data_IF_734792706370
#
_entry.id   IF_734792706370
#
_cell.length_a   1.000
_cell.length_b   1.000
_cell.length_c   1.000
_cell.angle_alpha   90.00
_cell.angle_beta   90.00
_cell.angle_gamma   90.00
#
_symmetry.space_group_name_H-M   'P 1'
#
loop_
_entity.id
_entity.type
_entity.pdbx_description
1 polymer ?
#
# COMPACT_ATOMS: atom_id res chain seq x y z
N UNK A 1 -17.22 10.21 -10.38
CA UNK A 1 -16.36 10.96 -9.72
C UNK A 1 -15.73 10.60 -8.28
N UNK A 2 -14.77 10.84 -8.05
CA UNK A 2 -14.32 10.24 -6.83
C UNK A 2 -14.76 11.35 -5.52
N UNK A 3 -14.12 10.72 -3.96
CA UNK A 3 -14.81 11.17 -3.36
C UNK A 3 -13.77 12.78 -3.37
N UNK A 4 -15.56 13.62 -2.99
CA UNK A 4 -15.36 14.78 -3.01
C UNK A 4 -14.37 16.37 -3.57
N UNK A 5 -14.22 15.55 -4.89
CA UNK A 5 -14.11 16.56 -5.97
C UNK A 5 -13.00 17.48 -5.66
N UNK A 6 -11.89 17.26 -4.79
CA UNK A 6 -10.68 17.61 -4.13
C UNK A 6 -9.61 16.71 -3.90
N UNK A 7 -8.34 16.67 -4.35
CA UNK A 7 -7.10 16.16 -3.89
C UNK A 7 -6.38 16.40 -2.39
N UNK A 8 -7.12 17.29 -1.86
CA UNK A 8 -6.68 17.82 -0.54
C UNK A 8 -6.96 16.56 0.04
N UNK A 9 -6.23 16.32 1.32
CA UNK A 9 -5.87 15.46 2.30
C UNK A 9 -6.23 15.84 3.62
N UNK A 10 -7.43 15.63 3.81
CA UNK A 10 -8.45 16.24 5.18
C UNK A 10 -8.39 15.02 6.27
N UNK A 11 -8.05 13.82 6.18
CA UNK A 11 -7.61 13.22 7.10
C UNK A 11 -6.45 12.87 7.69
N UNK A 12 -5.22 13.14 6.77
CA UNK A 12 -3.64 12.34 7.16
C UNK A 12 -2.72 11.52 6.69
N UNK A 13 -3.80 10.63 6.45
CA UNK A 13 -3.44 9.24 6.38
C UNK A 13 -2.58 9.22 5.09
N UNK A 14 -3.66 9.48 3.88
CA UNK A 14 -2.81 9.79 2.61
C UNK A 14 -1.35 10.68 2.51
N UNK A 15 -1.48 11.87 3.35
CA UNK A 15 -0.18 12.47 3.13
C UNK A 15 1.00 11.80 4.17
N UNK A 16 0.65 11.00 4.67
CA UNK A 16 2.04 9.38 5.63
C UNK A 16 2.16 8.84 5.00
N UNK A 17 1.30 8.20 4.04
CA UNK A 17 1.44 7.16 2.91
C UNK A 17 2.61 8.10 1.98
N UNK A 18 1.92 8.84 1.76
CA UNK A 18 3.30 9.67 0.15
C UNK A 18 4.14 10.05 1.41
N UNK A 19 4.58 10.72 2.36
CA UNK A 19 6.05 10.87 2.72
C UNK A 19 6.99 9.26 2.74
N UNK A 20 6.32 8.38 3.05
CA UNK A 20 6.75 7.20 3.17
C UNK A 20 7.56 7.20 1.83
N UNK A 21 6.52 7.22 0.86
CA UNK A 21 7.42 6.33 -0.62
C UNK A 21 7.88 7.37 -1.01
N UNK A 22 8.09 9.05 -1.02
CA UNK A 22 8.16 9.56 -1.82
C UNK A 22 8.47 11.00 -1.09
N UNK A 23 8.41 11.75 0.24
CA UNK A 23 9.09 12.58 0.85
C UNK A 23 10.49 13.16 0.11
N UNK A 24 10.76 14.32 -0.03
CA UNK A 24 12.19 14.75 -0.78
C UNK A 24 13.30 14.57 0.09
N UNK A 25 14.51 14.28 -0.20
CA UNK A 25 15.60 14.38 0.49
C UNK A 25 15.90 15.51 0.38
N UNK A 26 15.52 16.63 1.64
CA UNK A 26 15.97 17.91 1.80
C UNK A 26 16.56 18.03 3.69
N UNK A 27 16.68 19.42 4.21
CA UNK A 27 17.28 20.12 5.42
C UNK A 27 16.11 19.62 6.60
N UNK A 28 14.85 19.15 5.69
CA UNK A 28 13.31 19.04 6.69
C UNK A 28 12.72 17.86 7.25
N UNK A 29 12.34 17.70 8.24
CA UNK A 29 11.41 16.24 8.49
C UNK A 29 12.00 14.95 8.30
N UNK A 30 12.06 14.10 7.01
CA UNK A 30 12.01 12.57 6.05
C UNK A 30 12.11 13.28 4.92
N UNK A 31 12.86 11.44 4.77
CA UNK A 31 13.03 11.42 3.44
C UNK A 31 12.45 9.56 3.31
N UNK A 32 11.59 9.86 2.11
CA UNK A 32 10.98 8.76 1.52
C UNK A 32 11.84 8.08 0.71
N UNK A 33 11.45 6.72 0.48
CA UNK A 33 12.39 5.46 -0.09
C UNK A 33 12.42 5.49 -1.29
N UNK A 34 11.55 6.34 -2.14
CA UNK A 34 11.77 6.93 -3.55
C UNK A 34 11.90 8.41 -3.61
N UNK A 35 12.83 9.27 -2.76
CA UNK A 35 12.93 10.32 -2.69
C UNK A 35 12.87 11.35 -3.43
N UNK A 36 11.42 12.51 -3.43
CA UNK A 36 11.73 13.01 -4.27
C UNK A 36 10.55 12.80 -5.48
N UNK A 37 10.41 11.24 -5.70
CA UNK A 37 9.02 10.70 -6.70
C UNK A 37 7.95 11.59 -6.74
N UNK A 38 7.31 12.06 -8.36
CA UNK A 38 6.31 12.49 -8.49
C UNK A 38 5.15 12.08 -7.55
N UNK A 39 4.33 12.38 -6.87
CA UNK A 39 3.36 11.68 -6.29
C UNK A 39 1.98 12.50 -6.80
N UNK A 40 0.97 11.90 -7.33
CA UNK A 40 -0.55 11.99 -7.77
C UNK A 40 -1.50 11.46 -6.60
N UNK A 41 -1.86 12.51 -6.24
CA UNK A 41 -2.95 12.22 -5.46
C UNK A 41 -4.83 11.53 -5.79
N UNK A 42 -5.02 10.30 -5.72
CA UNK A 42 -6.15 10.29 -5.58
C UNK A 42 -7.22 9.25 -4.80
N UNK A 43 -8.01 10.85 -4.23
CA UNK A 43 -8.60 10.69 -3.07
C UNK A 43 -9.99 9.83 -3.58
N UNK A 44 -10.08 8.70 -2.42
CA UNK A 44 -10.98 7.61 -2.20
C UNK A 44 -11.52 7.30 -1.40
N UNK A 45 -10.94 8.12 -0.35
CA UNK A 45 -11.88 7.85 1.39
C UNK A 45 -11.96 9.32 1.26
N UNK A 46 -12.97 9.35 2.44
CA UNK A 46 -13.52 10.19 2.95
C UNK A 46 -12.68 11.16 4.29
N UNK A 47 -12.73 12.03 4.98
CA UNK A 47 -12.28 12.83 5.76
C UNK A 47 -11.85 11.79 7.24
N UNK A 48 -13.10 11.10 7.16
CA UNK A 48 -13.22 9.80 8.14
C UNK A 48 -12.18 8.55 7.88
N UNK A 49 -11.36 8.31 6.61
CA UNK A 49 -10.80 7.27 6.25
C UNK A 49 -11.54 5.85 5.65
N UNK A 50 -12.87 6.58 5.55
CA UNK A 50 -14.25 5.43 4.88
C UNK A 50 -14.16 5.82 3.36
N UNK A 51 -14.39 4.93 2.54
CA UNK A 51 -14.86 5.14 1.03
C UNK A 51 -15.81 3.99 0.30
N UNK A 52 -16.82 3.82 -0.55
CA UNK A 52 -17.37 2.78 -0.98
C UNK A 52 -16.28 2.14 -1.69
N UNK A 53 -16.74 0.78 -2.28
CA UNK A 53 -15.56 -0.06 -3.63
C UNK A 53 -15.65 1.03 -4.71
N UNK A 54 -16.99 1.30 -5.13
CA UNK A 54 -17.56 2.03 -6.27
C UNK A 54 -16.52 3.09 -6.31
N UNK A 55 -16.73 4.08 -5.41
CA UNK A 55 -15.42 5.19 -5.34
C UNK A 55 -14.14 5.17 -5.48
N UNK A 56 -13.52 3.39 -5.20
CA UNK A 56 -12.12 3.19 -5.52
C UNK A 56 -11.70 3.02 -6.79
N UNK A 57 -12.72 2.21 -7.37
CA UNK A 57 -13.02 1.49 -8.43
C UNK A 57 -13.10 2.71 -9.75
N UNK A 58 -13.54 3.37 -9.48
CA UNK A 58 -13.74 4.68 -10.51
C UNK A 58 -12.63 5.77 -9.94
N UNK A 59 -11.69 5.69 -8.86
CA UNK A 59 -10.37 6.14 -8.80
C UNK A 59 -9.35 5.47 -9.41
N UNK A 60 -9.62 3.85 -9.50
CA UNK A 60 -8.15 2.67 -10.10
C UNK A 60 -8.40 3.13 -11.97
N UNK A 61 -9.62 3.45 -11.98
CA UNK A 61 -10.28 4.01 -13.46
C UNK A 61 -9.39 5.48 -14.21
N UNK A 62 -9.45 6.19 -13.30
CA UNK A 62 -8.76 7.10 -13.33
C UNK A 62 -7.42 7.30 -13.31
N UNK A 63 -6.48 6.48 -12.84
CA UNK A 63 -5.42 6.17 -12.60
C UNK A 63 -4.86 5.10 -13.91
N UNK A 64 -5.90 4.21 -14.07
CA UNK A 64 -6.09 3.59 -15.38
C UNK A 64 -6.02 4.59 -16.72
N UNK A 65 -6.41 5.59 -17.04
CA UNK A 65 -6.58 7.11 -17.98
C UNK A 65 -5.52 7.68 -18.07
N UNK A 66 -4.44 7.30 -17.27
CA UNK A 66 -3.06 8.40 -17.37
C UNK A 66 -2.14 8.05 -16.97
N UNK A 67 -1.75 6.68 -16.42
CA UNK A 67 -0.65 5.84 -15.85
C UNK A 67 0.59 5.19 -16.91
N UNK A 68 1.41 4.98 -16.69
CA UNK A 68 2.24 4.66 -17.31
C UNK A 68 3.04 3.56 -16.84
N UNK A 69 3.54 2.53 -17.92
CA UNK A 69 4.34 1.69 -17.51
C UNK A 69 5.45 1.90 -16.87
N UNK A 70 5.84 1.38 -15.41
CA UNK A 70 6.62 1.87 -14.09
C UNK A 70 6.10 2.81 -13.11
N UNK A 71 4.68 2.91 -13.45
CA UNK A 71 3.89 3.74 -12.18
C UNK A 71 3.55 2.69 -11.20
N UNK A 72 3.71 3.59 -10.11
CA UNK A 72 3.21 2.64 -8.70
C UNK A 72 2.05 3.08 -8.29
N UNK A 73 0.81 2.08 -8.07
CA UNK A 73 -0.24 2.65 -7.21
C UNK A 73 -0.12 1.86 -6.04
N UNK A 74 -0.38 2.92 -5.05
CA UNK A 74 -0.28 2.57 -3.65
C UNK A 74 -1.87 2.30 -2.58
N UNK A 75 -1.96 1.40 -2.56
CA UNK A 75 -3.61 1.26 -2.08
C UNK A 75 -3.76 0.60 -0.59
N UNK A 76 -2.86 1.51 0.28
CA UNK A 76 -2.80 2.09 2.08
C UNK A 76 -4.33 1.80 2.69
N UNK A 77 -5.35 0.82 2.04
CA UNK A 77 -6.68 0.53 2.54
C UNK A 77 -6.78 -0.89 1.83
N UNK A 78 -8.07 -1.01 2.88
CA UNK A 78 -8.82 -2.61 3.01
C UNK A 78 -10.43 -2.76 3.55
N UNK A 79 -10.74 -3.82 3.78
CA UNK A 79 -12.01 -4.47 4.17
C UNK A 79 -12.19 -5.33 4.31
N UNK A 80 -12.68 -6.20 5.79
CA UNK A 80 -13.26 -7.46 5.31
C UNK A 80 -14.30 -7.78 4.63
N UNK A 81 -14.17 -9.03 3.45
CA UNK A 81 -14.82 -9.25 2.59
C UNK A 81 -15.53 -10.66 3.04
N UNK A 82 -14.67 -11.53 3.73
CA UNK A 82 -14.74 -12.74 3.92
C UNK A 82 -14.66 -13.74 2.73
N UNK A 83 -14.90 -15.38 2.78
CA UNK A 83 -14.42 -16.05 2.04
C UNK A 83 -14.30 -15.99 0.48
N UNK A 84 -13.79 -16.60 -0.69
CA UNK A 84 -13.90 -16.25 -1.90
C UNK A 84 -13.36 -14.84 -2.57
N UNK A 85 -12.53 -14.88 -2.09
CA UNK A 85 -12.10 -13.56 -2.96
C UNK A 85 -12.35 -12.42 -4.32
N UNK A 86 -13.41 -11.87 -4.27
CA UNK A 86 -14.15 -11.20 -4.86
C UNK A 86 -14.13 -11.71 -6.38
N UNK A 87 -14.23 -12.75 -6.57
CA UNK A 87 -13.58 -13.59 -7.51
C UNK A 87 -14.10 -13.17 -9.24
N UNK A 88 -13.99 -12.44 -10.04
CA UNK A 88 -14.80 -11.88 -11.20
C UNK A 88 -15.53 -10.91 -11.14
N UNK A 89 -15.00 -9.97 -9.57
CA UNK A 89 -15.66 -8.50 -9.37
C UNK A 89 -15.15 -7.20 -10.09
N UNK A 90 -15.50 -6.31 -10.48
CA UNK A 90 -14.91 -4.88 -11.53
C UNK A 90 -13.54 -4.81 -10.48
N UNK A 91 -14.04 -5.14 -8.92
CA UNK A 91 -12.60 -4.48 -8.40
C UNK A 91 -11.82 -5.39 -8.55
N UNK A 92 -11.38 -6.52 -8.67
CA UNK A 92 -10.37 -7.23 -9.34
C UNK A 92 -9.72 -6.85 -10.56
N UNK A 93 -10.93 -6.83 -11.95
CA UNK A 93 -10.45 -6.61 -13.01
C UNK A 93 -9.37 -4.91 -13.15
N UNK A 94 -10.11 -4.15 -12.08
CA UNK A 94 -9.10 -2.92 -12.27
C UNK A 94 -8.19 -3.38 -11.79
N UNK A 95 -7.62 -3.61 -10.89
CA UNK A 95 -6.69 -3.97 -9.88
C UNK A 95 -5.35 -4.58 -11.05
N UNK A 96 -6.21 -6.05 -11.77
CA UNK A 96 -5.55 -6.81 -12.45
C UNK A 96 -5.15 -5.98 -13.79
N UNK A 97 -6.10 -5.65 -14.45
CA UNK A 97 -5.32 -4.49 -15.62
C UNK A 97 -4.84 -3.45 -15.87
N UNK A 98 -4.30 -2.87 -14.26
CA UNK A 98 -3.42 -1.77 -14.00
C UNK A 98 -1.95 -3.00 -14.04
N UNK A 99 -2.27 -4.19 -13.41
CA UNK A 99 -0.79 -4.88 -13.51
C UNK A 99 -0.21 -5.47 -14.40
N UNK A 100 -1.40 -5.75 -15.31
CA UNK A 100 -1.03 -6.34 -16.89
C UNK A 100 -0.59 -5.15 -17.64
N UNK A 101 -0.89 -3.77 -17.30
CA UNK A 101 -0.73 -2.50 -18.10
C UNK A 101 0.66 -2.23 -17.89
N UNK A 102 1.55 -2.80 -17.27
CA UNK A 102 2.93 -2.28 -16.48
C UNK A 102 2.59 -1.56 -15.32
N UNK A 103 1.85 -1.33 -14.73
CA UNK A 103 1.66 -0.26 -13.16
C UNK A 103 1.96 -1.68 -12.39
N UNK A 104 2.48 -1.17 -11.19
CA UNK A 104 2.62 -2.04 -9.77
C UNK A 104 1.49 -1.67 -8.66
N UNK A 105 1.02 -1.93 -8.34
CA UNK A 105 0.02 -2.25 -7.29
C UNK A 105 0.51 -2.51 -6.12
N UNK A 106 0.50 -1.93 -5.01
CA UNK A 106 0.72 -2.34 -3.81
C UNK A 106 -0.30 -1.90 -2.93
N UNK A 107 -0.95 -3.19 -2.41
CA UNK A 107 -1.74 -3.13 -1.22
C UNK A 107 -1.94 -3.61 0.08
N UNK A 108 -2.29 -2.92 1.08
CA UNK A 108 -2.27 -3.74 2.27
C UNK A 108 -2.98 -5.00 2.86
N UNK A 109 -1.95 -5.98 3.37
CA UNK A 109 -3.02 -6.54 3.87
C UNK A 109 -4.11 -6.99 4.84
N UNK A 110 -3.78 -6.10 5.59
CA UNK A 110 -4.84 -5.86 6.39
C UNK A 110 -4.36 -5.71 8.17
N UNK A 111 -5.34 -5.46 9.19
CA UNK A 111 -4.72 -4.99 10.25
C UNK A 111 -5.66 -5.82 11.33
N UNK A 112 -6.24 -6.60 10.89
CA UNK A 112 -6.64 -7.75 11.95
C UNK A 112 -6.68 -8.72 12.55
N UNK A 113 -4.98 -9.20 12.38
CA UNK A 113 -4.54 -10.46 12.92
C UNK A 113 -5.17 -11.36 12.67
N UNK A 114 -5.35 -11.90 11.28
CA UNK A 114 -6.34 -12.68 10.38
C UNK A 114 -5.86 -13.05 8.95
N UNK A 115 -6.10 -14.00 8.62
CA UNK A 115 -5.45 -14.28 6.75
C UNK A 115 -6.06 -13.08 6.12
N UNK A 116 -4.86 -12.71 5.33
CA UNK A 116 -5.44 -11.99 4.25
C UNK A 116 -6.60 -12.09 3.27
N UNK A 117 -6.48 -13.12 2.71
CA UNK A 117 -7.22 -14.03 1.88
C UNK A 117 -8.99 -13.57 2.34
N UNK A 118 -9.27 -13.12 3.72
CA UNK A 118 -10.74 -12.75 3.64
C UNK A 118 -10.58 -11.46 3.10
N UNK A 119 -10.00 -10.71 2.83
CA UNK A 119 -9.82 -9.06 2.77
C UNK A 119 -10.12 -8.41 0.96
N UNK A 120 -10.46 -7.63 1.06
CA UNK A 120 -9.95 -7.08 -0.58
C UNK A 120 -9.62 -5.50 -0.30
N UNK A 121 -8.85 -4.88 -0.76
CA UNK A 121 -8.20 -5.82 -2.35
C UNK A 121 -7.09 -6.76 -2.00
N UNK A 122 -6.91 -7.00 -0.45
CA UNK A 122 -5.42 -7.63 0.13
C UNK A 122 -5.54 -9.44 -0.74
N UNK A 123 -6.69 -9.79 -0.31
CA UNK A 123 -7.20 -11.68 -1.38
C UNK A 123 -6.19 -11.27 -2.66
N UNK A 124 -6.44 -10.19 -3.81
CA UNK A 124 -6.12 -10.34 -4.67
C UNK A 124 -4.94 -10.23 -5.46
N UNK A 125 -4.25 -11.42 -6.21
CA UNK A 125 -3.20 -11.43 -7.01
C UNK A 125 -2.97 -11.74 -7.93
N UNK A 126 -2.14 -10.80 -8.69
CA UNK A 126 -1.91 -10.24 -10.69
C UNK A 126 -0.18 -10.38 -10.50
N UNK A 127 0.04 -9.91 -11.98
CA UNK A 127 1.08 -9.54 -12.40
C UNK A 127 0.59 -8.27 -12.02
N UNK A 128 2.22 -7.77 -11.47
CA UNK A 128 2.77 -6.40 -10.68
C UNK A 128 1.76 -5.96 -9.80
N UNK A 129 1.29 -6.98 -9.09
CA UNK A 129 0.14 -6.88 -7.64
C UNK A 129 1.17 -7.28 -6.48
N UNK A 130 1.39 -6.88 -5.81
CA UNK A 130 1.85 -7.18 -4.32
C UNK A 130 0.94 -6.41 -2.99
N UNK A 131 0.95 -8.27 -2.43
CA UNK A 131 0.01 -7.92 -1.18
C UNK A 131 1.16 -7.81 0.14
N UNK A 132 0.70 -6.59 1.22
CA UNK A 132 2.08 -6.41 2.05
C UNK A 132 2.00 -6.31 3.41
N UNK A 133 2.73 -7.55 4.14
CA UNK A 133 2.05 -7.50 5.63
C UNK A 133 3.14 -6.58 6.31
N UNK A 134 3.14 -6.17 7.69
CA UNK A 134 3.84 -5.22 8.72
C UNK A 134 4.73 -5.95 9.34
N UNK A 135 5.57 -5.67 9.79
CA UNK A 135 6.48 -5.99 11.10
C UNK A 135 7.14 -4.52 11.61
N UNK A 136 7.72 -4.25 12.71
CA UNK A 136 8.28 -3.47 13.74
C UNK A 136 9.59 -3.60 13.09
N UNK A 137 10.70 -2.35 13.52
CA UNK A 137 11.92 -2.49 13.09
C UNK A 137 12.83 -3.29 13.98
N UNK A 138 12.47 -4.06 14.57
CA UNK A 138 12.76 -5.07 15.07
C UNK A 138 13.23 -6.16 14.15
N UNK A 139 12.25 -6.57 12.79
CA UNK A 139 12.28 -7.23 12.68
C UNK A 139 11.27 -8.66 13.09
N UNK A 140 10.22 -8.23 13.89
CA UNK A 140 9.45 -9.22 14.71
C UNK A 140 8.07 -8.56 13.96
N UNK A 141 7.01 -9.40 13.88
CA UNK A 141 5.76 -9.47 12.87
C UNK A 141 5.22 -8.60 13.69
N UNK A 142 4.36 -7.65 13.09
CA UNK A 142 3.54 -6.31 13.82
C UNK A 142 2.04 -7.64 14.53
N UNK A 143 1.89 -7.35 15.86
CA UNK A 143 0.81 -8.14 16.29
C UNK A 143 -0.87 -8.02 15.51
N UNK A 144 -0.67 -6.91 14.67
CA UNK A 144 -2.36 -6.66 13.91
C UNK A 144 -1.91 -7.12 12.65
N UNK A 145 -0.98 -7.00 12.13
CA UNK A 145 -0.92 -7.87 10.81
C UNK A 145 -1.71 -8.95 10.19
N UNK A 146 -2.76 -8.83 9.06
CA UNK A 146 -2.58 -10.25 8.66
C UNK A 146 -1.98 -10.61 8.08
N UNK A 147 -1.75 -12.01 7.78
CA UNK A 147 -1.11 -13.17 7.08
C UNK A 147 -1.83 -13.79 6.46
N UNK A 148 -1.31 -14.79 5.69
CA UNK A 148 -1.28 -15.96 4.89
C UNK A 148 -0.55 -15.83 3.49
N UNK A 149 -0.09 -17.01 2.67
CA UNK A 149 0.67 -17.31 1.51
C UNK A 149 -0.29 -17.70 1.23
N UNK A 150 -0.80 -17.71 -0.31
CA UNK A 150 -1.00 -16.33 -0.94
C UNK A 150 -1.73 -15.60 0.17
N UNK A 151 -2.60 -14.47 -0.14
CA UNK A 151 -2.05 -13.37 -1.38
C UNK A 151 -0.61 -12.86 -0.37
N UNK A 152 -0.08 -12.64 0.87
CA UNK A 152 1.15 -11.58 0.98
C UNK A 152 2.24 -12.26 0.46
N UNK A 153 2.90 -11.03 -0.58
CA UNK A 153 4.10 -11.19 -1.14
C UNK A 153 5.23 -10.52 -0.22
N UNK A 154 5.16 -9.81 0.64
CA UNK A 154 6.01 -9.33 0.91
C UNK A 154 6.32 -8.81 2.70
N UNK A 155 6.94 -8.50 3.09
CA UNK A 155 6.82 -7.73 4.84
C UNK A 155 7.45 -6.70 4.91
N UNK A 156 7.41 -5.74 5.41
CA UNK A 156 8.05 -4.09 5.50
C UNK A 156 7.85 -3.31 6.78
N UNK A 157 8.25 -2.45 6.92
CA UNK A 157 8.46 -2.37 8.60
C UNK A 157 7.02 -1.38 8.43
N UNK A 158 5.92 -1.78 8.90
CA UNK A 158 4.63 -0.69 9.02
C UNK A 158 4.22 -0.36 10.62
N UNK A 159 4.97 -0.61 12.10
CA UNK A 159 4.60 -0.36 13.33
C UNK A 159 5.78 1.14 13.59
N UNK A 160 4.71 1.88 14.14
CA UNK A 160 5.56 3.10 14.75
C UNK A 160 6.14 4.19 13.52
N UNK A 161 5.83 4.03 12.88
CA UNK A 161 6.32 4.81 11.10
C UNK A 161 6.07 6.57 11.50
N UNK A 162 7.41 7.04 11.50
CA UNK A 162 7.51 8.44 11.62
C UNK A 162 7.33 8.95 9.84
N UNK A 163 6.41 9.99 9.53
CA UNK A 163 6.11 10.09 8.26
C UNK A 163 5.62 11.70 8.23
N UNK A 164 5.76 12.35 7.07
CA UNK A 164 4.42 13.63 6.87
C UNK A 164 3.05 13.49 6.93
N UNK A 165 2.63 14.60 7.17
CA UNK A 165 1.45 14.28 7.98
C UNK A 165 0.91 15.71 7.60
N UNK A 166 -1.00 16.31 7.38
CA UNK A 166 -1.30 17.23 6.97
C UNK A 166 -1.11 18.21 7.72
N UNK A 167 -1.27 20.13 7.03
CA UNK A 167 -1.15 20.68 7.83
C UNK A 167 0.51 21.04 7.53
N UNK A 168 1.26 20.51 6.54
CA UNK A 168 2.55 20.42 6.96
C UNK A 168 3.32 20.13 8.28
N UNK A 169 2.77 19.02 8.93
CA UNK A 169 3.56 18.35 9.99
C UNK A 169 3.23 17.06 9.39
N UNK A 170 4.02 16.39 11.04
CA UNK A 170 4.56 14.55 11.18
C UNK A 170 3.77 14.08 12.03
N UNK A 171 3.62 13.16 11.48
CA UNK A 171 3.33 12.17 13.11
C UNK A 171 3.51 10.88 12.54
N UNK A 172 3.73 9.48 13.95
CA UNK A 172 3.98 8.46 13.92
C UNK A 172 2.62 7.47 13.79
N UNK A 173 2.66 6.73 13.02
CA UNK A 173 1.42 5.64 12.52
C UNK A 173 1.91 3.97 12.52
N UNK A 174 0.78 3.56 12.95
CA UNK A 174 1.22 2.19 12.89
C UNK A 174 0.21 1.49 11.95
N UNK A 175 0.44 0.26 10.69
CA UNK A 175 -0.47 -0.31 10.17
C UNK A 175 0.48 -0.87 8.72
N UNK A 176 -0.68 -2.02 8.26
CA UNK A 176 -0.11 -2.64 7.30
C UNK A 176 -0.26 -1.08 6.23
N UNK A 177 -0.93 -0.15 6.33
CA UNK A 177 -0.98 1.07 5.61
C UNK A 177 -0.03 1.66 5.37
N UNK A 178 1.09 1.32 6.60
CA UNK A 178 2.21 2.36 6.58
C UNK A 178 3.83 1.27 6.08
N UNK A 179 3.46 -0.11 5.97
CA UNK A 179 4.46 -0.67 5.56
C UNK A 179 4.52 -1.11 3.97
N UNK A 180 3.28 -0.55 3.22
CA UNK A 180 2.84 -0.77 1.89
C UNK A 180 3.83 0.02 0.73
N UNK A 181 3.75 1.44 1.80
CA UNK A 181 4.18 2.41 0.80
C UNK A 181 5.62 2.44 0.87
N UNK A 182 6.68 1.55 2.00
CA UNK A 182 7.58 1.43 1.72
C UNK A 182 7.75 0.67 0.60
N UNK A 183 7.41 -0.67 0.41
CA UNK A 183 7.08 -1.15 -0.85
C UNK A 183 7.38 -0.77 -2.38
N UNK A 184 6.23 -0.06 -1.89
CA UNK A 184 5.73 1.18 -3.23
C UNK A 184 7.28 2.13 -3.33
N UNK A 185 7.49 2.72 -2.69
CA UNK A 185 8.99 3.57 -2.69
C UNK A 185 10.10 2.54 -3.38
N UNK A 186 10.12 1.39 -2.76
CA UNK A 186 11.15 0.52 -3.27
C UNK A 186 10.76 0.22 -4.79
N UNK A 187 9.93 -0.40 -5.17
CA UNK A 187 9.64 -1.03 -6.43
C UNK A 187 9.46 0.19 -7.51
N UNK A 188 9.10 1.38 -7.05
CA UNK A 188 9.38 2.54 -8.16
C UNK A 188 10.69 2.94 -8.30
N UNK A 189 11.47 2.83 -7.41
CA UNK A 189 12.84 2.97 -7.43
C UNK A 189 13.37 2.04 -8.50
N UNK A 190 13.85 1.21 -8.11
CA UNK A 190 14.23 0.03 -8.81
C UNK A 190 13.68 -0.26 -10.35
N UNK A 191 12.49 0.09 -10.43
CA UNK A 191 11.63 0.01 -11.48
C UNK A 191 11.46 -1.51 -11.96
N UNK A 192 11.21 -2.46 -10.91
CA UNK A 192 11.49 -3.59 -10.05
C UNK A 192 10.63 -4.41 -9.14
N UNK A 193 10.50 -5.81 -9.38
CA UNK A 193 10.00 -6.10 -8.27
C UNK A 193 11.31 -6.24 -6.78
N UNK A 194 10.93 -5.95 -5.61
CA UNK A 194 12.04 -6.11 -3.97
C UNK A 194 12.64 -7.08 -4.37
N UNK A 195 13.68 -6.65 -3.80
CA UNK A 195 14.94 -7.76 -3.26
C UNK A 195 14.81 -8.48 -2.01
N UNK A 196 15.17 -9.57 -1.82
CA UNK A 196 15.00 -10.22 -0.44
C UNK A 196 15.87 -9.72 0.71
N UNK A 197 16.43 -9.21 1.61
CA UNK A 197 17.29 -9.21 3.00
C UNK A 197 16.54 -9.62 4.58
N UNK A 198 16.84 -11.14 4.44
CA UNK A 198 15.84 -11.47 5.66
C UNK A 198 14.22 -11.90 5.45
N UNK A 199 14.29 -12.30 6.55
CA UNK A 199 12.98 -13.17 6.63
C UNK A 199 11.85 -12.66 7.96
N UNK A 200 10.81 -12.84 7.87
CA UNK A 200 10.08 -12.75 9.36
C UNK A 200 9.22 -14.15 9.23
N UNK A 201 8.86 -14.76 10.68
CA UNK A 201 8.27 -16.11 10.32
C UNK A 201 6.93 -16.01 11.26
N UNK A 202 5.97 -16.76 10.76
CA UNK A 202 4.58 -16.34 11.58
C UNK A 202 3.76 -17.63 11.17
N UNK A 203 3.23 -18.17 11.99
CA UNK A 203 2.52 -19.45 12.52
C UNK A 203 3.36 -20.25 11.39
N UNK A 204 4.72 -20.45 11.76
CA UNK A 204 5.46 -21.11 11.05
C UNK A 204 5.64 -21.13 9.60
N UNK A 205 5.36 -19.99 8.85
CA UNK A 205 5.24 -19.39 7.61
C UNK A 205 6.62 -18.72 7.49
N UNK A 206 7.34 -18.19 6.30
CA UNK A 206 8.03 -17.49 6.35
C UNK A 206 8.00 -15.97 5.40
N UNK A 207 8.43 -15.18 5.48
CA UNK A 207 7.44 -13.88 5.00
C UNK A 207 9.10 -12.93 4.56
N UNK A 208 9.27 -12.39 3.39
CA UNK A 208 10.66 -12.43 2.63
C UNK A 208 10.58 -10.76 3.23
N UNK A 209 10.97 -10.10 3.66
CA UNK A 209 11.43 -8.77 4.14
C UNK A 209 12.08 -8.25 2.78
N UNK A 210 11.05 -7.13 2.45
CA UNK A 210 11.49 -5.56 1.05
C UNK A 210 12.19 -5.47 1.64
N UNK A 211 13.43 -5.24 0.27
CA UNK A 211 14.35 -4.18 0.56
C UNK A 211 14.55 -3.28 -0.96
N UNK A 212 15.29 -2.62 -1.16
CA UNK A 212 15.98 -1.70 -2.05
C UNK A 212 17.07 -2.15 -2.90
N UNK A 213 18.33 -2.46 -2.54
CA UNK A 213 19.64 -3.45 -2.36
C UNK A 213 19.64 -3.99 -1.30
#
# INVERSE_FOLDING_TARGET
MFVGGSANDCNGHGTHCAGIAAAKDNTIGVVGVSAGARVVPVRVLNCQGSGQTSGIISGLNHVASKDEPGDVVNMSLGGYWGSNCATGSSYVTAITNLGIAGTRVCVAGGNSSDNAALYTPACINGVNVYTIAAMDCAKAWASYSNYGIPPTDWIATGSSVYSTYKNGGYATLSGTSMATPHVAGIVHSRQADPLQNGSVIKNGVTYKIAVRQ
#
